data_IF_458382661050
#
_entry.id   IF_458382661050
#
_cell.length_a   1.000
_cell.length_b   1.000
_cell.length_c   1.000
_cell.angle_alpha   90.00
_cell.angle_beta   90.00
_cell.angle_gamma   90.00
#
_symmetry.space_group_name_H-M   'P 1'
#
loop_
_entity.id
_entity.type
_entity.pdbx_description
1 polymer ?
#
# COMPACT_ATOMS: atom_id res chain seq x y z
N UNK A 1 -9.76 13.06 14.55
CA UNK A 1 -9.84 12.52 13.55
C UNK A 1 -8.08 12.68 13.11
N UNK A 2 -7.39 13.59 13.57
CA UNK A 2 -5.85 14.39 13.51
C UNK A 2 -5.21 12.60 14.28
N UNK A 3 -5.47 12.52 14.91
CA UNK A 3 -4.58 11.63 16.21
C UNK A 3 -4.72 10.15 15.49
N UNK A 4 -6.05 9.76 14.63
CA UNK A 4 -5.97 8.16 13.83
C UNK A 4 -5.06 8.49 12.56
N UNK A 5 -5.41 9.62 11.65
CA UNK A 5 -4.58 9.79 10.51
C UNK A 5 -3.40 10.06 10.79
N UNK A 6 -2.46 10.75 12.06
CA UNK A 6 -1.13 10.75 12.32
C UNK A 6 -0.59 9.15 12.74
N UNK A 7 -1.42 8.13 13.12
CA UNK A 7 -1.09 7.20 13.00
C UNK A 7 -1.03 6.13 12.19
N UNK A 8 -1.92 6.30 11.10
CA UNK A 8 -2.26 5.71 9.39
C UNK A 8 -1.05 5.76 8.98
N UNK A 9 -0.59 7.16 9.25
CA UNK A 9 0.74 7.65 8.26
C UNK A 9 1.92 7.36 8.59
N UNK A 10 2.17 6.83 9.72
CA UNK A 10 3.27 6.42 10.39
C UNK A 10 3.46 4.91 10.23
N UNK A 11 2.22 4.45 10.86
CA UNK A 11 2.07 2.66 10.31
C UNK A 11 1.74 1.77 9.07
N UNK A 12 1.41 2.77 8.01
CA UNK A 12 1.38 2.11 6.49
C UNK A 12 2.53 1.67 6.01
N UNK A 13 3.93 2.98 5.68
CA UNK A 13 4.67 3.27 5.70
C UNK A 13 6.08 1.53 6.00
N UNK A 14 5.79 1.68 7.39
CA UNK A 14 5.94 0.26 8.08
C UNK A 14 5.44 -0.95 8.04
N UNK A 15 4.39 -1.11 7.45
CA UNK A 15 3.62 -2.12 6.75
C UNK A 15 3.98 -2.18 5.45
N UNK A 16 3.86 -1.28 4.49
CA UNK A 16 4.71 -1.61 3.19
C UNK A 16 6.13 -2.16 3.31
N UNK A 17 7.02 -1.29 3.83
CA UNK A 17 8.46 -2.17 3.95
C UNK A 17 8.47 -3.71 4.48
N UNK A 18 7.13 -3.96 5.26
CA UNK A 18 7.33 -5.47 5.80
C UNK A 18 6.55 -6.12 5.00
N UNK A 19 5.72 -6.39 3.71
CA UNK A 19 4.93 -6.26 2.71
C UNK A 19 5.89 -6.63 1.64
N UNK A 20 6.73 -5.79 1.85
CA UNK A 20 7.56 -5.79 0.51
C UNK A 20 8.89 -7.11 0.48
N UNK A 21 9.11 -6.96 2.17
CA UNK A 21 9.83 -8.32 2.55
C UNK A 21 9.64 -9.39 2.49
N UNK A 22 8.26 -9.09 3.07
CA UNK A 22 7.42 -10.82 3.18
C UNK A 22 7.19 -11.30 1.67
N UNK A 23 6.94 -10.24 0.38
CA UNK A 23 6.77 -10.55 -0.71
C UNK A 23 8.14 -10.98 -1.39
N UNK A 24 9.37 -10.11 -1.44
CA UNK A 24 10.62 -11.16 -1.81
C UNK A 24 11.11 -12.36 -1.32
N UNK A 25 10.72 -12.53 -0.27
CA UNK A 25 10.92 -14.17 0.62
C UNK A 25 10.11 -15.17 -0.21
N UNK A 26 8.50 -14.51 -0.41
CA UNK A 26 7.95 -15.28 -0.65
C UNK A 26 7.98 -15.64 -2.79
N UNK A 27 8.59 -14.60 -3.49
CA UNK A 27 9.31 -14.93 -3.99
C UNK A 27 10.38 -15.35 -4.65
N UNK A 28 10.93 -15.21 -3.50
CA UNK A 28 12.26 -16.52 -3.34
C UNK A 28 12.52 -18.12 -3.35
N UNK A 29 11.49 -18.37 -2.40
CA UNK A 29 10.69 -19.15 -1.85
C UNK A 29 10.32 -20.23 -3.18
N UNK A 30 9.39 -19.72 -3.79
CA UNK A 30 8.76 -20.01 -5.18
C UNK A 30 9.88 -19.97 -6.37
N UNK A 31 10.52 -18.99 -6.53
CA UNK A 31 11.42 -19.16 -7.21
C UNK A 31 12.21 -20.44 -7.27
N UNK A 32 13.04 -20.65 -5.61
CA UNK A 32 13.60 -21.92 -5.75
C UNK A 32 13.06 -23.06 -5.54
N UNK A 33 11.87 -23.21 -5.66
CA UNK A 33 11.11 -24.50 -5.31
C UNK A 33 10.12 -25.14 -7.05
N UNK A 34 10.06 -23.93 -7.53
CA UNK A 34 9.28 -23.82 -8.77
C UNK A 34 10.34 -23.80 -9.92
N UNK A 35 10.72 -22.87 -10.03
CA UNK A 35 11.53 -22.24 -10.74
C UNK A 35 12.75 -22.90 -10.90
N UNK A 36 13.66 -23.75 -10.05
CA UNK A 36 14.72 -24.50 -9.77
C UNK A 36 15.68 -22.79 -10.00
N UNK A 37 15.60 -22.09 -9.66
CA UNK A 37 16.51 -20.57 -9.68
C UNK A 37 17.14 -20.71 -8.29
N UNK A 38 18.62 -20.74 -8.37
CA UNK A 38 19.17 -20.78 -7.04
C UNK A 38 19.04 -19.29 -6.08
N UNK A 39 19.15 -19.42 -5.00
CA UNK A 39 19.12 -18.33 -4.52
C UNK A 39 20.26 -16.83 -4.27
N UNK A 40 21.36 -17.26 -4.75
CA UNK A 40 22.08 -16.50 -4.94
C UNK A 40 22.02 -16.11 -6.14
N UNK A 41 21.49 -16.71 -7.41
CA UNK A 41 21.02 -15.96 -9.06
C UNK A 41 19.51 -14.59 -8.42
N UNK A 42 18.78 -15.14 -7.53
CA UNK A 42 18.05 -14.32 -7.10
C UNK A 42 18.15 -13.34 -6.86
N UNK A 43 19.04 -13.43 -5.92
CA UNK A 43 19.33 -12.08 -5.24
C UNK A 43 20.27 -10.78 -5.79
N UNK A 44 21.03 -11.41 -7.24
CA UNK A 44 22.18 -10.96 -7.88
C UNK A 44 21.03 -10.36 -8.79
N UNK A 45 20.00 -10.76 -9.50
CA UNK A 45 19.01 -10.38 -10.18
C UNK A 45 18.17 -9.19 -9.44
N UNK A 46 17.87 -9.75 -7.94
CA UNK A 46 17.59 -8.54 -7.62
C UNK A 46 18.24 -7.54 -7.42
N UNK A 47 19.34 -7.50 -7.12
CA UNK A 47 19.88 -6.13 -6.84
C UNK A 47 20.51 -5.63 -8.06
N UNK A 48 19.96 -5.88 -9.26
CA UNK A 48 20.67 -5.39 -10.39
C UNK A 48 19.40 -4.40 -10.86
N UNK A 49 18.01 -5.37 -10.70
CA UNK A 49 16.53 -4.73 -11.26
C UNK A 49 16.18 -3.74 -9.83
N UNK A 50 16.41 -3.78 -8.62
CA UNK A 50 15.98 -3.08 -7.98
C UNK A 50 16.72 -1.76 -7.85
N UNK A 51 16.39 -0.97 -7.67
CA UNK A 51 17.30 0.65 -7.46
C UNK A 51 16.55 1.15 -6.13
N UNK A 52 17.26 1.84 -5.48
CA UNK A 52 17.09 2.30 -3.99
C UNK A 52 15.58 3.13 -4.22
N UNK A 53 15.20 4.11 -5.64
CA UNK A 53 14.48 4.79 -6.41
C UNK A 53 13.05 4.26 -6.10
N UNK A 54 13.23 3.02 -6.34
CA UNK A 54 11.81 2.46 -6.56
C UNK A 54 11.32 2.03 -5.16
N UNK A 55 11.98 1.94 -4.02
CA UNK A 55 11.49 2.04 -2.61
C UNK A 55 11.15 3.44 -2.38
N UNK A 56 11.89 4.45 -2.67
CA UNK A 56 11.25 5.84 -2.58
C UNK A 56 10.10 5.87 -2.84
N UNK A 57 9.60 5.19 -3.72
CA UNK A 57 8.38 5.83 -5.25
C UNK A 57 7.09 5.25 -4.32
N UNK A 58 7.79 4.03 -3.53
CA UNK A 58 6.64 3.57 -3.01
C UNK A 58 6.22 4.04 -1.63
N UNK A 59 7.68 4.58 -0.87
CA UNK A 59 7.53 5.39 0.47
C UNK A 59 6.61 6.55 0.69
N UNK A 60 7.04 6.97 -0.61
CA UNK A 60 6.41 8.53 -0.92
C UNK A 60 4.93 8.21 -1.20
N UNK A 61 4.36 7.58 -1.54
CA UNK A 61 2.60 7.24 -1.91
C UNK A 61 2.50 6.85 -0.52
N UNK A 62 2.94 5.83 0.38
CA UNK A 62 2.51 5.48 1.61
C UNK A 62 1.47 5.99 2.51
N UNK A 63 1.90 7.53 2.90
CA UNK A 63 1.51 8.92 3.16
C UNK A 63 0.01 9.07 2.57
N UNK A 64 0.37 9.07 1.68
CA UNK A 64 -1.03 9.86 0.55
C UNK A 64 -2.32 8.91 0.67
N UNK A 65 -1.86 7.28 0.47
CA UNK A 65 -2.95 6.29 0.86
C UNK A 65 -3.09 6.33 2.05
N UNK A 66 -2.36 6.50 3.20
CA UNK A 66 -2.74 6.57 4.89
C UNK A 66 -3.95 7.91 5.19
N UNK A 67 -3.48 8.89 4.77
CA UNK A 67 -4.42 10.18 5.04
C UNK A 67 -5.88 9.26 4.06
N UNK A 68 -5.97 9.31 2.78
CA UNK A 68 -7.11 8.60 1.75
C UNK A 68 -7.75 7.77 3.25
N UNK A 69 -6.96 6.28 3.13
CA UNK A 69 -7.96 5.81 4.08
C UNK A 69 -8.20 6.65 5.82
N UNK A 70 -7.92 6.90 6.13
CA UNK A 70 -8.07 7.74 7.07
C UNK A 70 -9.45 8.41 7.76
N UNK A 71 -8.65 9.67 6.32
CA UNK A 71 -10.03 10.06 6.05
C UNK A 71 -11.18 9.28 5.84
N UNK A 72 -11.24 8.34 4.73
CA UNK A 72 -12.53 7.82 4.05
C UNK A 72 -13.82 7.10 5.37
N UNK A 73 -12.54 6.19 6.52
CA UNK A 73 -12.83 5.84 7.63
C UNK A 73 -13.25 6.16 8.36
N UNK A 74 -12.63 7.46 9.21
CA UNK A 74 -13.88 8.34 9.96
C UNK A 74 -14.54 9.19 9.76
N UNK A 75 -14.38 9.21 8.34
CA UNK A 75 -16.11 10.44 7.81
C UNK A 75 -17.18 9.11 8.12
N UNK A 76 -16.98 8.52 7.17
CA UNK A 76 -18.13 7.13 7.32
C UNK A 76 -18.45 6.60 8.67
N UNK A 77 -17.31 6.27 9.58
CA UNK A 77 -17.44 6.09 10.79
C UNK A 77 -18.47 6.72 11.80
N UNK A 78 -17.69 8.15 11.39
CA UNK A 78 -19.20 9.23 11.97
C UNK A 78 -20.31 9.63 11.73
N UNK A 79 -20.57 8.62 10.46
CA UNK A 79 -22.00 8.85 10.10
C UNK A 79 -22.95 7.58 10.20
N UNK A 80 -22.37 6.72 11.49
CA UNK A 80 -23.33 5.84 11.86
C UNK A 80 -24.26 6.37 12.85
N UNK A 81 -25.69 5.82 13.06
CA UNK A 81 -26.34 6.81 13.82
C UNK A 81 -27.09 5.91 14.95
N UNK A 82 -26.23 4.20 14.86
CA UNK A 82 -26.42 3.87 16.25
C UNK A 82 -27.34 2.26 15.59
N UNK A 83 -27.62 1.95 14.80
CA UNK A 83 -28.01 0.36 14.27
C UNK A 83 -26.51 -0.31 13.59
N UNK A 84 -26.41 -1.81 14.18
CA UNK A 84 -25.12 -2.78 13.70
C UNK A 84 -25.48 -2.94 12.03
N UNK A 85 -26.79 -2.92 11.83
CA UNK A 85 -26.97 -3.00 10.42
C UNK A 85 -25.96 -1.37 9.31
N UNK A 86 -26.74 -0.48 9.86
CA UNK A 86 -25.57 0.62 9.41
C UNK A 86 -24.29 1.07 10.08
N UNK A 87 -23.55 -0.03 10.66
CA UNK A 87 -22.33 0.19 10.92
C UNK A 87 -21.98 -0.71 9.69
N UNK A 88 -22.12 -1.87 9.49
CA UNK A 88 -22.11 -2.88 8.68
C UNK A 88 -22.01 -1.95 6.88
N UNK A 89 -23.11 -1.36 6.75
CA UNK A 89 -23.60 -1.10 5.52
C UNK A 89 -22.61 0.59 5.36
N UNK A 90 -21.96 0.86 5.83
CA UNK A 90 -20.69 2.25 6.40
C UNK A 90 -20.09 1.80 5.93
N UNK A 91 -19.23 0.40 6.93
CA UNK A 91 -17.75 0.05 6.62
C UNK A 91 -17.54 -0.12 4.87
N UNK A 92 -18.68 -0.96 4.43
CA UNK A 92 -18.38 -1.14 3.14
C UNK A 92 -18.46 -0.43 2.55
N UNK A 93 -19.78 0.72 2.34
CA UNK A 93 -19.23 1.97 1.74
C UNK A 93 -17.66 2.44 1.77
N UNK A 94 -17.10 2.81 3.33
CA UNK A 94 -15.55 3.31 3.46
C UNK A 94 -14.93 2.53 2.31
N UNK A 95 -14.54 1.11 2.68
CA UNK A 95 -13.77 0.37 1.93
C UNK A 95 -13.68 0.29 0.54
N UNK A 96 -14.99 0.67 -0.05
CA UNK A 96 -14.85 0.25 -1.11
C UNK A 96 -14.40 2.22 -2.04
N UNK A 97 -15.08 3.04 -1.23
CA UNK A 97 -14.21 4.05 -1.60
C UNK A 97 -13.06 4.68 -1.44
N UNK A 98 -12.38 4.37 -0.41
CA UNK A 98 -10.62 4.52 -0.07
C UNK A 98 -10.47 3.73 -1.30
N UNK A 99 -9.95 2.26 -1.69
CA UNK A 99 -9.81 1.17 -2.39
C UNK A 99 -10.31 2.29 -4.05
N UNK A 100 -11.28 2.86 -4.19
CA UNK A 100 -11.54 3.51 -5.28
C UNK A 100 -10.77 4.90 -5.43
N UNK A 101 -10.47 5.45 -4.60
CA UNK A 101 -9.54 6.94 -4.11
C UNK A 101 -8.20 6.66 -4.34
N UNK A 102 -7.68 5.41 -3.58
CA UNK A 102 -6.43 4.71 -3.47
C UNK A 102 -5.63 4.40 -5.21
N UNK A 103 -6.88 3.82 -5.82
CA UNK A 103 -6.81 3.61 -7.25
C UNK A 103 -6.23 4.65 -8.35
N UNK A 104 -7.19 5.63 -7.89
CA UNK A 104 -7.01 6.74 -8.33
C UNK A 104 -5.99 7.57 -8.72
N UNK A 105 -5.39 8.06 -6.97
CA UNK A 105 -4.24 8.25 -6.74
C UNK A 105 -3.36 7.70 -7.20
N UNK A 106 -3.13 6.19 -6.99
CA UNK A 106 -1.82 5.34 -7.32
C UNK A 106 -1.68 6.24 -8.94
N UNK A 107 -2.82 6.04 -9.54
CA UNK A 107 -2.76 6.00 -11.38
C UNK A 107 -2.47 7.88 -11.59
N UNK A 108 -2.51 8.67 -11.05
CA UNK A 108 -2.17 9.95 -10.66
C UNK A 108 -0.42 9.90 -10.75
N UNK A 109 -0.10 9.24 -9.36
CA UNK A 109 1.55 9.10 -8.96
C UNK A 109 2.25 8.85 -9.75
N UNK A 110 1.33 7.23 -11.03
CA UNK A 110 2.19 6.55 -11.61
C UNK A 110 2.50 7.29 -13.61
N UNK A 111 2.03 8.40 -13.78
CA UNK A 111 1.06 9.32 -14.52
C UNK A 111 2.57 10.29 -14.30
N UNK A 112 2.69 10.74 -13.06
CA UNK A 112 3.74 11.71 -12.79
C UNK A 112 5.25 11.34 -12.59
N UNK A 113 5.52 10.02 -12.07
CA UNK A 113 6.58 9.39 -12.19
C UNK A 113 6.66 9.07 -13.53
N UNK A 114 6.62 8.26 -14.04
CA UNK A 114 6.55 8.08 -15.64
C UNK A 114 7.38 9.63 -16.45
N UNK A 115 6.77 10.63 -16.12
CA UNK A 115 6.66 11.86 -16.96
C UNK A 115 7.97 12.37 -16.06
N UNK A 116 8.75 12.20 -15.09
CA UNK A 116 9.72 12.76 -14.80
C UNK A 116 11.27 11.71 -14.58
N UNK A 117 10.51 10.75 -15.56
CA UNK A 117 11.55 9.86 -15.70
C UNK A 117 12.67 9.15 -14.68
N UNK A 118 11.37 8.57 -13.65
CA UNK A 118 11.29 7.50 -12.54
C UNK A 118 10.67 6.28 -13.22
#
# INVERSE_FOLDING_TARGET
IIPRVLGLVIALPLLTMFANAAGLLGGAFIGATVLDINWFAFTERLAVTIDANDLLVGLTKAPVFAFLIAVTGTLRGMQVKGSAEELGRLTTIAVVQSIFLIIVADAIFTVVYARIGF
#
